data_IF_081657235960
#
_entry.id   IF_081657235960
#
_cell.length_a   1.000
_cell.length_b   1.000
_cell.length_c   1.000
_cell.angle_alpha   90.00
_cell.angle_beta   90.00
_cell.angle_gamma   90.00
#
_symmetry.space_group_name_H-M   'P 1'
#
loop_
_entity.id
_entity.type
_entity.pdbx_description
1 polymer ?
#
# COMPACT_ATOMS: atom_id res chain seq x y z
N UNK A 1 8.68 -4.20 5.80
CA UNK A 1 7.74 -2.75 6.77
C UNK A 1 6.94 -3.57 5.63
N UNK A 2 5.73 -3.40 6.82
CA UNK A 2 4.22 -4.45 6.44
C UNK A 2 3.04 -2.82 6.73
N UNK A 3 2.54 -1.93 5.63
CA UNK A 3 1.88 -1.00 6.57
C UNK A 3 0.24 -1.20 5.52
N UNK A 4 -0.62 -1.14 7.11
CA UNK A 4 -2.06 -1.11 6.60
C UNK A 4 -2.48 -0.02 7.67
N UNK A 5 -1.99 1.43 6.37
CA UNK A 5 -2.90 2.60 7.21
C UNK A 5 -4.29 2.67 7.09
N UNK A 6 -5.07 3.54 7.82
CA UNK A 6 -6.33 3.95 7.64
C UNK A 6 -6.42 4.54 6.74
N UNK A 7 -8.00 4.38 6.70
CA UNK A 7 -8.44 5.07 4.89
C UNK A 7 -8.59 6.50 5.74
N UNK A 8 -8.82 7.11 6.98
CA UNK A 8 -9.60 8.36 7.40
C UNK A 8 -8.89 8.23 8.77
N UNK A 9 -8.76 9.66 9.52
CA UNK A 9 -8.79 9.73 10.79
C UNK A 9 -8.63 11.33 10.89
N UNK A 10 -8.19 11.65 12.49
CA UNK A 10 -8.17 12.64 12.79
C UNK A 10 -7.58 12.80 14.11
N UNK A 11 -6.25 13.70 14.13
CA UNK A 11 -5.14 14.04 14.81
C UNK A 11 -5.69 15.13 16.01
N UNK A 12 -5.20 14.91 16.79
CA UNK A 12 -5.97 16.29 18.29
C UNK A 12 -5.54 17.63 18.08
N UNK A 13 -4.73 18.02 16.94
CA UNK A 13 -4.94 19.22 16.44
C UNK A 13 -6.23 19.61 15.64
N UNK A 14 -7.35 18.76 15.14
CA UNK A 14 -8.48 18.94 14.34
C UNK A 14 -7.75 18.68 12.88
N UNK A 15 -6.61 18.07 12.63
CA UNK A 15 -6.16 17.69 11.40
C UNK A 15 -6.49 16.06 10.64
N UNK A 16 -6.64 16.29 9.53
CA UNK A 16 -7.19 15.47 8.70
C UNK A 16 -6.59 14.32 7.59
N UNK A 17 -7.03 13.14 8.12
CA UNK A 17 -6.17 11.62 7.57
C UNK A 17 -7.26 11.68 6.79
N UNK A 18 -6.56 11.81 4.89
CA UNK A 18 -6.98 10.72 3.91
C UNK A 18 -5.95 10.02 3.30
N UNK A 19 -6.10 8.37 3.62
CA UNK A 19 -5.30 7.56 2.16
C UNK A 19 -5.04 8.42 1.09
N UNK A 20 -6.03 8.42 0.31
CA UNK A 20 -6.20 8.79 -0.85
C UNK A 20 -5.34 10.31 -1.43
N UNK A 21 -5.06 10.62 -0.15
CA UNK A 21 -4.68 12.01 -0.64
C UNK A 21 -3.29 12.00 -0.03
N UNK A 22 -3.07 11.30 0.84
CA UNK A 22 -1.77 11.05 1.90
C UNK A 22 -0.57 9.93 1.53
N UNK A 23 -1.22 8.90 0.71
CA UNK A 23 -0.70 7.68 0.60
C UNK A 23 0.69 7.75 -0.13
N UNK A 24 0.78 8.23 -1.26
CA UNK A 24 2.08 8.99 -1.73
C UNK A 24 3.52 9.29 -0.76
N UNK A 25 2.84 10.42 -0.59
CA UNK A 25 3.89 11.16 0.80
C UNK A 25 4.28 10.44 2.01
N UNK A 26 3.24 9.01 2.50
CA UNK A 26 3.68 8.21 3.91
C UNK A 26 4.44 7.23 3.23
N UNK A 27 4.37 6.40 1.65
CA UNK A 27 5.03 5.22 1.55
C UNK A 27 6.65 6.11 1.00
N UNK A 28 6.52 7.57 0.26
CA UNK A 28 7.94 7.93 0.26
C UNK A 28 8.58 8.21 1.81
N UNK A 29 8.06 8.38 2.84
CA UNK A 29 8.49 8.76 3.92
C UNK A 29 9.12 7.30 4.45
N UNK A 30 8.18 6.13 4.23
CA UNK A 30 8.56 4.80 5.13
C UNK A 30 9.46 4.35 4.36
N UNK A 31 10.50 4.66 2.85
CA UNK A 31 11.25 4.22 2.58
C UNK A 31 12.71 4.81 2.99
N UNK A 32 12.36 5.86 4.20
CA UNK A 32 13.48 6.26 4.47
C UNK A 32 14.15 5.50 5.64
N UNK A 33 13.24 4.69 6.01
CA UNK A 33 13.23 3.67 7.43
C UNK A 33 13.85 2.44 6.69
N UNK A 34 13.83 2.17 5.54
CA UNK A 34 14.39 0.78 5.18
C UNK A 34 15.55 0.49 5.21
N UNK A 35 16.25 -0.31 5.84
CA UNK A 35 17.71 -0.73 6.08
C UNK A 35 18.13 -0.62 4.52
N UNK A 36 19.42 -0.31 4.33
CA UNK A 36 20.28 -0.77 3.38
C UNK A 36 20.20 -2.37 2.33
N UNK A 37 19.49 -3.06 2.91
CA UNK A 37 19.45 -4.14 1.71
C UNK A 37 17.72 -4.77 2.38
N UNK A 38 16.80 -3.58 1.94
CA UNK A 38 15.70 -4.41 2.39
C UNK A 38 14.58 -5.48 1.57
N UNK A 39 14.23 -6.35 1.95
CA UNK A 39 13.62 -7.58 1.43
C UNK A 39 12.18 -7.86 0.75
N UNK A 40 11.59 -6.79 1.85
CA UNK A 40 10.46 -6.44 1.32
C UNK A 40 9.26 -5.35 1.58
N UNK A 41 8.60 -4.78 1.01
CA UNK A 41 7.66 -3.74 1.47
C UNK A 41 6.17 -3.99 1.08
N UNK A 42 5.59 -4.19 1.91
CA UNK A 42 3.70 -4.42 1.58
C UNK A 42 2.83 -3.20 2.30
N UNK A 43 2.17 -2.98 1.22
CA UNK A 43 0.89 -1.90 1.76
C UNK A 43 -0.33 -2.52 0.88
N UNK A 44 -1.48 -2.62 2.16
CA UNK A 44 -2.88 -2.86 2.39
C UNK A 44 -3.37 -1.49 1.83
N UNK A 45 -4.79 -1.37 1.20
CA UNK A 45 -6.03 -0.52 1.41
C UNK A 45 -6.94 -1.36 1.49
N UNK A 46 -7.92 -0.23 1.99
CA UNK A 46 -9.40 -0.73 2.16
C UNK A 46 -10.05 0.51 1.44
N UNK A 47 -9.43 1.59 0.67
CA UNK A 47 -9.97 3.13 0.56
C UNK A 47 -10.80 2.96 -1.15
N UNK A 48 -11.59 3.58 -1.11
CA UNK A 48 -12.28 3.24 -2.59
C UNK A 48 -11.60 4.34 -3.24
N UNK A 49 -10.63 3.93 -4.28
CA UNK A 49 -10.34 4.78 -4.87
C UNK A 49 -8.53 4.31 -5.28
N UNK A 50 -8.42 3.62 -4.18
CA UNK A 50 -7.01 3.28 -3.97
C UNK A 50 -7.03 1.67 -4.80
N UNK A 51 -7.16 1.36 -5.87
CA UNK A 51 -6.78 -0.29 -6.56
C UNK A 51 -5.37 -0.42 -6.91
N UNK A 52 -5.21 -1.28 -6.87
CA UNK A 52 -4.49 -2.26 -6.64
C UNK A 52 -2.75 -1.94 -7.66
N UNK A 53 -3.36 -1.29 -8.71
CA UNK A 53 -2.66 -0.94 -10.08
C UNK A 53 -2.05 0.29 -9.62
N UNK A 54 -2.60 1.07 -8.84
CA UNK A 54 -2.39 2.63 -8.16
C UNK A 54 -0.92 2.29 -7.25
N UNK A 55 -1.44 1.12 -6.10
CA UNK A 55 -0.29 1.14 -5.24
C UNK A 55 0.71 0.35 -5.48
N UNK A 56 0.80 -0.26 -6.98
CA UNK A 56 1.69 -0.88 -7.69
C UNK A 56 2.86 0.20 -8.15
N UNK A 57 2.02 1.40 -9.02
CA UNK A 57 2.86 2.44 -9.17
C UNK A 57 3.52 2.97 -8.63
N UNK A 58 2.81 3.09 -7.02
CA UNK A 58 3.55 3.84 -5.82
C UNK A 58 4.50 3.11 -5.46
N UNK A 59 4.78 1.95 -5.25
CA UNK A 59 6.29 1.22 -4.86
C UNK A 59 7.01 1.06 -6.05
N UNK A 60 6.57 0.83 -7.02
CA UNK A 60 7.39 0.92 -8.42
C UNK A 60 8.22 1.92 -8.39
N UNK A 61 7.55 3.04 -8.65
CA UNK A 61 8.46 4.61 -8.28
C UNK A 61 9.01 5.27 -7.29
N UNK A 62 8.55 4.57 -6.20
CA UNK A 62 9.76 4.89 -5.07
C UNK A 62 10.57 4.08 -4.43
N UNK A 63 10.66 2.73 -4.61
CA UNK A 63 11.12 1.43 -4.28
C UNK A 63 12.02 1.03 -5.51
N UNK A 64 11.50 0.72 -6.60
CA UNK A 64 12.64 -0.16 -7.49
C UNK A 64 13.50 0.97 -7.80
N UNK A 65 13.44 2.36 -8.09
CA UNK A 65 14.93 3.28 -8.25
C UNK A 65 15.98 2.61 -7.59
N UNK A 66 15.63 2.66 -6.31
CA UNK A 66 16.75 2.89 -5.35
C UNK A 66 17.17 0.99 -5.12
N UNK A 67 16.00 0.08 -5.11
CA UNK A 67 16.75 -0.82 -4.40
C UNK A 67 16.31 -2.06 -5.77
N UNK A 68 15.49 -2.13 -7.04
CA UNK A 68 15.58 -3.09 -8.00
C UNK A 68 14.31 -3.82 -7.45
N UNK A 69 14.02 -5.19 -7.69
CA UNK A 69 13.23 -5.91 -7.22
C UNK A 69 11.89 -5.48 -7.94
N UNK A 70 10.99 -6.32 -7.84
CA UNK A 70 9.26 -6.20 -8.20
C UNK A 70 8.28 -6.14 -7.64
N UNK A 71 7.49 -5.25 -8.00
CA UNK A 71 6.44 -5.23 -7.56
C UNK A 71 5.16 -5.80 -7.99
N UNK A 72 4.42 -6.25 -7.30
CA UNK A 72 3.01 -7.29 -7.86
C UNK A 72 1.87 -6.31 -7.06
N UNK A 73 0.65 -6.18 -7.27
CA UNK A 73 -0.58 -5.97 -7.33
C UNK A 73 -2.18 -7.12 -7.16
N UNK A 74 -2.47 -6.83 -6.00
CA UNK A 74 -3.56 -7.32 -6.39
C UNK A 74 -4.79 -7.56 -5.18
N UNK A 75 -6.17 -7.35 -5.59
CA UNK A 75 -7.26 -7.24 -4.52
C UNK A 75 -7.08 -8.13 -3.82
N UNK A 76 -7.67 -7.97 -2.46
CA UNK A 76 -7.78 -8.52 -1.42
C UNK A 76 -8.89 -9.18 -1.52
N UNK A 77 -9.52 -10.31 -1.09
CA UNK A 77 -11.10 -11.50 -1.46
C UNK A 77 -11.06 -11.99 -0.34
N UNK A 78 -12.29 -12.42 0.44
CA UNK A 78 -12.75 -13.17 1.05
C UNK A 78 -13.79 -14.23 0.05
N UNK A 79 -13.29 -16.01 0.38
CA UNK A 79 -13.69 -16.68 -0.53
C UNK A 79 -14.93 -16.84 0.02
N UNK A 80 -15.71 -16.95 -0.92
CA UNK A 80 -17.29 -16.88 -0.92
C UNK A 80 -17.98 -18.66 -0.62
N UNK A 81 -18.74 -19.36 -0.40
CA UNK A 81 -19.11 -20.19 -0.02
C UNK A 81 -19.72 -20.93 -1.51
N UNK A 82 -19.98 -20.32 -2.70
CA UNK A 82 -20.39 -20.52 -4.19
C UNK A 82 -18.71 -20.35 -4.99
N UNK A 83 -19.29 -19.82 -6.07
CA UNK A 83 -18.00 -19.42 -7.00
C UNK A 83 -17.41 -18.05 -6.49
N UNK A 84 -16.45 -17.60 -6.42
CA UNK A 84 -16.14 -16.40 -6.34
C UNK A 84 -15.25 -16.06 -5.30
N UNK A 85 -15.12 -14.31 -5.32
CA UNK A 85 -14.34 -13.97 -4.33
C UNK A 85 -14.98 -12.71 -3.72
N UNK A 86 -15.33 -12.54 -2.60
CA UNK A 86 -15.54 -11.23 -2.31
C UNK A 86 -14.61 -9.82 -2.17
N UNK A 87 -14.20 -9.07 -2.94
CA UNK A 87 -13.69 -8.04 -3.17
C UNK A 87 -13.42 -7.68 -1.83
N UNK A 88 -12.51 -7.47 -0.82
CA UNK A 88 -12.09 -6.10 0.37
C UNK A 88 -11.34 -5.20 0.57
N UNK A 89 -10.61 -5.36 -0.31
CA UNK A 89 -9.21 -4.56 -0.34
C UNK A 89 -8.46 -4.86 -1.73
N UNK A 90 -7.10 -3.88 -1.28
CA UNK A 90 -6.21 -3.36 -2.55
C UNK A 90 -4.40 -3.64 -1.56
N UNK A 91 -4.18 -4.54 -2.59
CA UNK A 91 -2.41 -5.03 -1.86
C UNK A 91 -1.06 -4.65 -2.90
N UNK A 92 -0.03 -4.09 -2.54
CA UNK A 92 0.85 -4.12 -3.09
C UNK A 92 2.06 -4.36 -2.31
N UNK A 93 2.72 -5.49 -2.71
CA UNK A 93 3.62 -6.33 -2.21
C UNK A 93 5.26 -5.79 -3.18
N UNK A 94 6.42 -5.11 -2.71
CA UNK A 94 7.32 -4.78 -3.47
C UNK A 94 8.39 -6.43 -2.88
N UNK A 95 8.91 -6.81 -3.70
CA UNK A 95 10.03 -8.28 -3.31
C UNK A 95 11.63 -7.73 -3.80
N UNK A 96 12.35 -8.07 -3.60
CA UNK A 96 13.98 -7.76 -4.10
C UNK A 96 14.18 -8.52 -4.59
#
# INVERSE_FOLDING_TARGET
>A
IIMDPPSYGRGPGGEVWKLEDEVYGFVELCTEVLSDDPIMMLINSYTTGLSPAVMQYILGALVVPKFGGKVTGSEIGLPVTQTGILPCGASAIWKK
#
